data_IF_287361699227
#
_entry.id   IF_287361699227
#
_cell.length_a   1.000
_cell.length_b   1.000
_cell.length_c   1.000
_cell.angle_alpha   90.00
_cell.angle_beta   90.00
_cell.angle_gamma   90.00
#
_symmetry.space_group_name_H-M   'P 1'
#
loop_
_entity.id
_entity.type
_entity.pdbx_description
1 polymer ?
#
# COMPACT_ATOMS: atom_id res chain seq x y z
N UNK A 1 15.29 4.53 -28.72
CA UNK A 1 13.68 4.38 -28.35
C UNK A 1 13.49 3.26 -27.70
N UNK A 2 13.65 1.93 -28.06
CA UNK A 2 13.66 0.84 -27.46
C UNK A 2 14.08 0.75 -25.94
N UNK A 3 15.15 1.31 -25.80
CA UNK A 3 15.81 1.24 -24.29
C UNK A 3 14.72 2.35 -23.56
N UNK A 4 14.24 3.37 -23.74
CA UNK A 4 13.53 4.32 -23.10
C UNK A 4 12.43 4.26 -23.28
N UNK A 5 11.86 3.06 -23.77
CA UNK A 5 10.20 2.74 -23.43
C UNK A 5 10.43 1.84 -22.32
N UNK A 6 11.73 0.67 -22.62
CA UNK A 6 11.55 -0.26 -21.40
C UNK A 6 11.93 -0.08 -20.11
N UNK A 7 13.08 1.59 -20.01
CA UNK A 7 12.90 1.95 -18.72
C UNK A 7 11.66 2.62 -18.28
N UNK A 8 11.07 3.38 -18.68
CA UNK A 8 9.82 3.90 -18.53
C UNK A 8 8.82 3.10 -18.01
N UNK A 9 8.64 1.46 -18.80
CA UNK A 9 7.69 0.80 -18.65
C UNK A 9 8.48 -0.17 -16.62
N UNK A 10 9.48 -0.07 -16.58
CA UNK A 10 9.97 -0.62 -15.75
C UNK A 10 9.38 0.22 -14.13
N UNK A 11 9.59 1.58 -14.45
CA UNK A 11 9.95 2.82 -13.59
C UNK A 11 8.18 2.85 -13.04
N UNK A 12 7.17 2.76 -14.49
CA UNK A 12 5.75 2.78 -13.98
C UNK A 12 5.30 1.57 -13.23
N UNK A 13 5.77 0.66 -13.88
CA UNK A 13 5.65 -0.99 -12.91
C UNK A 13 5.55 -0.77 -11.62
N UNK A 14 7.19 -0.08 -10.84
CA UNK A 14 7.47 0.16 -9.96
C UNK A 14 6.76 1.23 -8.86
N UNK A 15 6.58 2.44 -10.06
CA UNK A 15 5.64 3.49 -8.92
C UNK A 15 4.44 2.70 -8.97
N UNK A 16 3.46 2.40 -9.88
CA UNK A 16 2.15 1.32 -10.13
C UNK A 16 1.99 0.31 -8.49
N UNK A 17 2.88 -0.47 -8.17
CA UNK A 17 3.06 -1.41 -7.59
C UNK A 17 2.24 -0.70 -5.67
N UNK A 18 2.76 0.51 -5.67
CA UNK A 18 2.12 0.51 -4.07
C UNK A 18 0.76 1.02 -4.66
N UNK A 19 0.18 1.50 -5.59
CA UNK A 19 -1.01 2.13 -5.86
C UNK A 19 -1.54 0.54 -5.84
N UNK A 20 -1.71 -0.13 -6.63
CA UNK A 20 -1.82 -1.48 -6.72
C UNK A 20 -2.73 -2.29 -5.56
N UNK A 21 -1.09 -2.27 -4.41
CA UNK A 21 -1.68 -2.49 -3.13
C UNK A 21 -2.79 -1.98 -2.77
N UNK A 22 -2.64 -0.88 -2.45
CA UNK A 22 -4.04 -0.06 -2.07
C UNK A 22 -5.13 -0.31 -2.46
N UNK A 23 -5.21 -0.35 -4.12
CA UNK A 23 -5.86 -0.52 -4.98
C UNK A 23 -7.08 -2.07 -4.59
N UNK A 24 -5.85 -2.76 -4.45
CA UNK A 24 -6.73 -4.37 -4.43
C UNK A 24 -7.32 -4.09 -2.87
N UNK A 25 -6.61 -3.60 -2.09
CA UNK A 25 -7.30 -3.48 -0.35
C UNK A 25 -8.64 -2.80 -0.40
N UNK A 26 -8.58 -1.54 -1.30
CA UNK A 26 -10.10 -0.99 -1.50
C UNK A 26 -11.24 -1.62 -2.51
N UNK A 27 -10.76 -2.27 -3.62
CA UNK A 27 -11.46 -2.98 -3.97
C UNK A 27 -12.43 -3.75 -3.03
N UNK A 28 -11.59 -4.62 -1.98
CA UNK A 28 -12.38 -5.15 -0.88
C UNK A 28 -13.02 -4.83 -0.14
N UNK A 29 -12.60 -3.92 0.26
CA UNK A 29 -13.29 -2.29 1.30
C UNK A 29 -14.84 -2.02 0.32
N UNK A 30 -14.76 -1.53 -0.58
CA UNK A 30 -16.08 -1.13 -1.72
C UNK A 30 -17.05 -1.96 -1.43
N UNK A 31 -16.43 -3.55 -2.05
CA UNK A 31 -17.09 -4.35 -2.42
C UNK A 31 -17.98 -5.09 -1.51
N UNK A 32 -17.76 -4.94 0.10
CA UNK A 32 -17.87 -4.68 1.48
C UNK A 32 -19.42 -4.04 1.92
N UNK A 33 -19.12 -2.94 1.29
CA UNK A 33 -20.45 -1.93 1.61
C UNK A 33 -19.96 -0.75 2.14
N UNK A 34 -18.23 -0.35 2.56
CA UNK A 34 -17.65 0.50 3.02
C UNK A 34 -16.49 1.40 2.07
N UNK A 35 -17.46 2.44 2.27
CA UNK A 35 -16.70 3.49 1.32
C UNK A 35 -15.30 4.00 2.62
N UNK A 36 -13.89 3.94 2.21
CA UNK A 36 -12.85 4.46 2.57
C UNK A 36 -11.94 5.55 1.99
N UNK A 37 -12.40 7.02 1.86
CA UNK A 37 -11.47 7.77 1.70
C UNK A 37 -10.28 8.61 2.11
N UNK A 38 -10.21 7.39 3.53
CA UNK A 38 -9.13 7.42 4.41
C UNK A 38 -7.69 6.55 3.96
N UNK A 39 -7.68 5.93 2.77
CA UNK A 39 -6.77 5.45 2.29
C UNK A 39 -5.73 6.17 1.89
N UNK A 40 -5.11 7.50 1.97
CA UNK A 40 -4.35 8.60 1.56
C UNK A 40 -3.46 8.75 2.61
N UNK A 41 -4.19 9.29 3.94
CA UNK A 41 -3.93 8.94 5.34
C UNK A 41 -3.10 7.94 5.73
N UNK A 42 -3.75 6.49 5.21
CA UNK A 42 -2.98 5.53 5.74
C UNK A 42 -1.76 4.88 5.16
N UNK A 43 -1.79 5.39 3.79
CA UNK A 43 -0.82 5.20 2.63
C UNK A 43 0.78 5.59 3.22
N UNK A 44 0.55 7.39 4.00
CA UNK A 44 1.52 8.05 3.89
C UNK A 44 1.69 7.54 5.39
N UNK A 45 0.97 7.31 6.51
CA UNK A 45 1.12 6.50 7.55
C UNK A 45 2.47 5.44 7.61
N UNK A 46 1.40 4.81 6.74
CA UNK A 46 2.52 3.40 6.35
C UNK A 46 3.94 3.56 6.02
N UNK A 47 4.23 4.50 4.90
CA UNK A 47 5.26 4.92 4.56
C UNK A 47 6.21 5.70 5.04
N UNK A 48 5.73 6.20 6.03
CA UNK A 48 6.72 7.04 7.09
C UNK A 48 7.38 6.01 8.07
N UNK A 49 6.30 5.27 8.69
CA UNK A 49 6.55 4.07 9.30
C UNK A 49 7.55 3.32 9.38
N UNK A 50 6.86 3.06 7.76
CA UNK A 50 8.28 1.91 7.23
C UNK A 50 9.47 2.38 7.02
N UNK A 51 9.46 3.63 6.80
CA UNK A 51 11.30 4.18 6.26
C UNK A 51 11.88 4.77 7.62
N UNK A 52 11.50 5.30 8.63
CA UNK A 52 11.58 4.86 10.20
C UNK A 52 12.39 3.63 10.80
N UNK A 53 11.33 2.50 10.16
CA UNK A 53 12.08 1.54 10.80
C UNK A 53 13.08 0.98 9.79
N UNK A 54 13.14 0.82 8.62
CA UNK A 54 14.51 0.68 8.00
C UNK A 54 15.36 1.17 8.19
N UNK A 55 14.92 2.76 8.01
CA UNK A 55 16.30 3.60 8.37
C UNK A 55 17.10 2.93 9.66
N UNK A 56 16.50 3.00 11.13
CA UNK A 56 16.94 2.81 12.22
C UNK A 56 17.28 1.22 12.35
N UNK A 57 16.69 0.34 11.42
CA UNK A 57 16.73 -1.13 12.10
C UNK A 57 17.57 -1.80 10.85
N UNK A 58 17.74 -0.86 9.51
CA UNK A 58 18.35 -1.68 8.50
C UNK A 58 17.34 -2.93 7.87
N UNK A 59 16.10 -3.25 8.52
CA UNK A 59 15.14 -4.54 8.16
C UNK A 59 14.01 -4.11 7.12
N UNK A 60 13.91 -4.73 6.08
CA UNK A 60 13.28 -4.29 5.53
C UNK A 60 11.74 -5.27 5.47
N UNK A 61 11.94 -6.40 6.11
CA UNK A 61 10.78 -6.85 6.10
C UNK A 61 10.27 -6.47 7.95
N UNK A 62 11.13 -6.21 8.34
CA UNK A 62 10.79 -5.72 9.54
C UNK A 62 9.20 -4.25 9.43
N UNK A 63 10.58 -3.54 8.37
CA UNK A 63 9.22 -1.81 7.83
C UNK A 63 8.21 -2.68 7.20
N UNK A 64 8.21 -3.78 6.19
CA UNK A 64 6.84 -3.90 5.79
C UNK A 64 5.99 -4.47 6.85
N UNK A 65 6.14 -5.18 7.54
CA UNK A 65 5.37 -5.94 8.61
C UNK A 65 5.36 -4.48 9.81
N UNK A 66 5.78 -3.28 9.91
CA UNK A 66 5.24 -1.77 10.36
C UNK A 66 3.94 -1.29 9.74
N UNK A 67 4.55 -1.08 8.54
CA UNK A 67 3.93 -0.70 7.51
C UNK A 67 2.59 -1.52 7.38
N UNK A 68 2.34 -2.86 7.45
CA UNK A 68 1.16 -3.22 7.49
C UNK A 68 0.29 -2.91 8.79
N UNK A 69 1.12 -3.10 10.04
CA UNK A 69 0.02 -2.73 10.84
C UNK A 69 -0.28 -1.69 11.04
N UNK A 70 0.69 -0.58 10.85
CA UNK A 70 0.29 0.66 10.65
C UNK A 70 -1.18 1.17 10.05
N UNK A 71 -1.13 0.03 8.92
CA UNK A 71 -2.40 0.45 8.14
C UNK A 71 -3.74 -0.47 9.04
N UNK A 72 -3.29 -1.81 9.65
CA UNK A 72 -4.53 -2.32 10.12
C UNK A 72 -5.04 -1.72 11.36
N UNK A 73 -4.00 -0.55 12.32
CA UNK A 73 -4.66 0.01 13.07
C UNK A 73 -5.66 1.11 12.85
N UNK A 74 -5.04 1.88 11.66
CA UNK A 74 -5.62 2.99 10.97
C UNK A 74 -7.40 2.47 10.48
N UNK A 75 -6.89 1.15 10.08
CA UNK A 75 -8.32 0.83 9.35
C UNK A 75 -9.04 0.17 10.14
N UNK A 76 -8.75 -0.21 10.94
CA UNK A 76 -9.46 -0.84 12.50
C UNK A 76 -10.00 0.40 13.04
N UNK A 77 -9.52 1.35 13.35
CA UNK A 77 -10.20 2.59 13.63
C UNK A 77 -11.60 3.03 12.39
N UNK A 78 -11.36 3.07 11.62
CA UNK A 78 -12.28 3.28 10.25
C UNK A 78 -13.87 2.55 10.68
N UNK A 79 -12.88 1.22 10.49
CA UNK A 79 -14.16 -0.04 10.47
C UNK A 79 -14.73 0.00 11.81
N UNK A 80 -14.49 0.32 13.03
CA UNK A 80 -14.95 0.65 14.56
C UNK A 80 -15.91 1.81 14.58
N UNK A 81 -15.64 2.86 13.76
CA UNK A 81 -16.25 4.24 13.72
C UNK A 81 -17.81 4.02 12.57
N UNK A 82 -17.33 3.26 11.46
CA UNK A 82 -18.44 3.07 10.25
C UNK A 82 -18.71 2.20 10.78
N UNK A 83 -18.76 0.86 11.26
CA UNK A 83 -19.74 -0.16 10.96
C UNK A 83 -20.35 -0.45 12.56
N UNK A 84 -19.65 -0.47 13.62
CA UNK A 84 -19.74 -0.48 15.08
C UNK A 84 -20.23 0.96 15.61
N UNK A 85 -19.90 2.14 15.35
CA UNK A 85 -20.55 3.47 15.46
C UNK A 85 -21.83 4.18 14.69
N UNK A 86 -21.82 3.21 14.01
CA UNK A 86 -22.65 4.27 12.39
C UNK A 86 -22.44 5.30 11.83
N UNK A 87 -21.31 6.29 12.36
CA UNK A 87 -20.82 7.04 11.82
C UNK A 87 -20.81 7.34 10.14
N UNK A 88 -20.77 8.46 9.90
CA UNK A 88 -20.63 8.72 8.72
C UNK A 88 -19.06 8.45 8.08
N UNK A 89 -19.04 7.44 6.95
CA UNK A 89 -17.92 6.65 6.17
C UNK A 89 -16.92 7.96 5.31
N UNK A 90 -17.70 8.78 4.81
CA UNK A 90 -17.28 9.89 4.32
C UNK A 90 -16.49 10.54 5.46
N UNK A 91 -16.97 11.26 6.50
CA UNK A 91 -16.42 12.48 7.39
C UNK A 91 -15.47 11.57 8.08
N UNK A 92 -15.65 9.95 8.78
CA UNK A 92 -14.40 9.29 8.92
C UNK A 92 -13.21 9.32 8.20
N UNK A 93 -13.51 8.69 6.71
CA UNK A 93 -12.29 8.98 5.87
C UNK A 93 -11.61 9.81 5.42
N UNK A 94 -12.37 10.79 5.26
CA UNK A 94 -11.39 12.07 5.31
C UNK A 94 -10.94 12.67 6.50
N UNK A 95 -11.64 12.80 7.76
CA UNK A 95 -10.95 12.72 9.15
C UNK A 95 -9.42 11.53 9.31
N UNK A 96 -9.28 10.73 8.98
CA UNK A 96 -7.98 9.92 8.54
C UNK A 96 -7.73 10.42 7.89
N UNK A 97 -7.74 10.70 6.59
CA UNK A 97 -6.71 10.94 5.40
C UNK A 97 -6.36 12.68 6.18
N UNK A 98 -6.67 13.41 6.56
CA UNK A 98 -6.02 14.45 7.14
C UNK A 98 -5.41 13.87 8.63
N UNK A 99 -5.70 13.53 9.49
CA UNK A 99 -4.84 12.88 10.54
C UNK A 99 -3.51 11.90 10.01
N UNK A 100 -3.88 11.43 9.10
CA UNK A 100 -2.85 10.40 8.70
C UNK A 100 -1.51 11.78 7.81
N UNK A 101 -1.77 12.38 6.99
CA UNK A 101 -1.29 13.42 6.20
C UNK A 101 -0.58 14.48 7.39
N UNK A 102 -1.08 14.87 8.43
CA UNK A 102 -0.45 15.53 9.14
C UNK A 102 0.46 14.89 10.54
N UNK A 103 -0.27 13.54 10.93
CA UNK A 103 0.74 12.95 11.38
C UNK A 103 2.11 12.42 10.92
N UNK A 104 1.79 11.99 9.79
CA UNK A 104 2.75 11.72 9.00
C UNK A 104 4.13 12.41 8.79
N UNK A 105 3.47 14.10 8.39
CA UNK A 105 4.06 15.10 8.18
C UNK A 105 4.77 15.04 9.86
N UNK A 106 4.42 15.00 10.65
CA UNK A 106 4.87 15.25 11.86
C UNK A 106 5.87 14.43 12.32
N UNK A 107 5.76 13.31 12.31
CA UNK A 107 6.72 12.11 12.23
C UNK A 107 8.06 12.07 11.26
N UNK A 108 7.71 12.84 9.77
CA UNK A 108 8.96 12.79 9.49
C UNK A 108 10.13 14.46 9.21
N UNK A 109 9.21 14.89 10.18
CA UNK A 109 10.29 16.13 11.05
C UNK A 109 10.87 15.73 12.03
N UNK A 110 10.53 14.48 12.98
CA UNK A 110 11.09 14.42 14.08
C UNK A 110 11.29 12.76 14.34
N UNK A 111 11.39 12.11 13.41
CA UNK A 111 11.68 11.02 13.74
C UNK A 111 12.95 10.71 13.31
N UNK A 112 13.95 11.80 12.66
CA UNK A 112 15.04 11.88 11.78
C UNK A 112 16.33 11.64 12.61
N UNK A 113 17.62 11.74 12.47
CA UNK A 113 18.59 11.73 13.18
C UNK A 113 18.64 12.97 13.94
N UNK A 114 19.35 13.55 14.76
CA UNK A 114 19.81 14.78 15.00
C UNK A 114 20.89 15.24 14.12
N UNK A 115 21.65 14.50 13.91
CA UNK A 115 22.39 15.15 13.10
C UNK A 115 21.53 15.71 11.53
N UNK A 116 20.86 15.54 11.26
CA UNK A 116 19.96 16.08 10.34
C UNK A 116 18.58 16.96 10.85
N UNK A 117 18.24 17.63 11.94
CA UNK A 117 17.59 18.16 12.47
C UNK A 117 16.43 17.39 12.70
N UNK A 118 16.15 15.85 13.15
CA UNK A 118 14.91 15.24 13.04
C UNK A 118 14.61 15.42 12.12
N UNK A 119 15.07 15.19 11.31
CA UNK A 119 13.82 15.30 9.33
C UNK A 119 14.23 14.23 9.04
N UNK A 120 13.00 13.27 8.72
CA UNK A 120 13.11 11.85 7.98
C UNK A 120 14.16 11.99 6.74
N UNK A 121 13.41 13.45 5.74
CA UNK A 121 13.13 13.88 4.74
C UNK A 121 15.04 14.16 4.35
N UNK A 122 14.94 13.61 2.94
CA UNK A 122 16.38 13.74 2.22
C UNK A 122 17.22 12.60 2.37
N UNK A 123 17.04 11.40 3.64
CA UNK A 123 17.52 10.11 4.05
C UNK A 123 17.38 9.38 3.23
N UNK A 124 18.28 8.16 3.21
CA UNK A 124 18.03 7.26 2.50
C UNK A 124 18.41 5.94 3.25
N UNK A 125 17.43 4.67 3.06
CA UNK A 125 17.23 3.44 3.67
C UNK A 125 17.66 2.62 2.72
N UNK A 126 17.91 1.12 3.32
CA UNK A 126 17.74 0.00 2.30
C UNK A 126 16.85 0.03 1.84
N UNK A 127 16.31 -0.43 0.36
CA UNK A 127 15.06 -0.77 -0.52
C UNK A 127 15.50 -2.10 -1.21
N UNK A 128 14.30 -2.35 -1.20
CA UNK A 128 13.91 -3.88 -2.09
C UNK A 128 14.75 -3.28 -3.41
N UNK A 129 16.14 -3.86 -4.06
CA UNK A 129 16.57 -4.32 -5.22
C UNK A 129 15.90 -4.95 -6.16
N UNK A 130 15.88 -4.42 -7.65
CA UNK A 130 15.09 -5.27 -8.58
C UNK A 130 15.64 -6.62 -8.60
N UNK A 131 15.54 -8.02 -8.57
CA UNK A 131 16.03 -9.09 -9.55
C UNK A 131 15.34 -9.47 -10.23
N UNK A 132 16.34 -9.30 -11.74
CA UNK A 132 16.38 -10.26 -12.87
C UNK A 132 15.82 -11.15 -13.03
N UNK A 133 14.90 -11.77 -13.70
CA UNK A 133 14.90 -12.72 -13.92
C UNK A 133 15.37 -13.19 -15.32
N UNK A 134 16.41 -14.23 -15.42
CA UNK A 134 17.40 -14.76 -16.06
C UNK A 134 16.52 -15.39 -17.36
N UNK A 135 17.24 -14.54 -18.62
CA UNK A 135 16.40 -14.88 -19.95
C UNK A 135 15.65 -13.99 -20.33
N UNK A 136 14.38 -14.20 -19.58
CA UNK A 136 13.24 -13.13 -19.75
C UNK A 136 13.50 -11.92 -19.78
N UNK A 137 14.17 -11.07 -18.57
CA UNK A 137 14.60 -9.77 -18.33
C UNK A 137 15.66 -9.09 -19.94
N UNK A 138 15.84 -10.10 -20.93
CA UNK A 138 16.64 -9.92 -21.99
C UNK A 138 15.95 -9.32 -23.28
N UNK A 139 14.07 -9.55 -22.94
CA UNK A 139 13.41 -9.36 -24.05
C UNK A 139 13.42 -7.79 -24.14
N UNK A 140 13.43 -7.11 -25.21
CA UNK A 140 13.13 -5.76 -25.11
C UNK A 140 11.74 -5.36 -24.97
N UNK A 141 11.13 -4.48 -24.37
CA UNK A 141 10.38 -3.86 -23.71
C UNK A 141 9.41 -4.59 -22.83
N UNK A 142 9.53 -6.41 -22.77
CA UNK A 142 8.76 -6.96 -21.95
C UNK A 142 9.73 -7.48 -21.14
N UNK A 143 10.90 -7.37 -20.94
CA UNK A 143 11.70 -7.78 -20.19
C UNK A 143 11.95 -6.61 -18.81
N UNK A 144 11.13 -5.46 -18.78
CA UNK A 144 11.02 -4.63 -17.88
C UNK A 144 9.90 -5.22 -16.82
N UNK A 145 8.63 -6.19 -17.20
CA UNK A 145 8.28 -6.67 -16.01
C UNK A 145 9.23 -8.03 -15.46
N UNK A 146 10.30 -8.54 -16.33
CA UNK A 146 10.72 -9.52 -15.30
C UNK A 146 11.84 -8.64 -14.37
N UNK A 147 11.92 -7.16 -14.21
CA UNK A 147 13.45 -6.82 -13.67
C UNK A 147 12.87 -5.86 -12.69
N UNK A 148 11.66 -6.36 -11.51
CA UNK A 148 11.29 -5.95 -10.59
C UNK A 148 11.90 -6.38 -9.51
N UNK A 149 11.51 -5.43 -8.44
CA UNK A 149 11.56 -6.04 -7.62
C UNK A 149 10.48 -6.72 -6.41
N UNK A 150 10.84 -7.32 -4.85
CA UNK A 150 10.27 -8.33 -4.40
C UNK A 150 8.76 -7.89 -4.29
N UNK A 151 8.30 -6.54 -4.38
CA UNK A 151 7.11 -6.22 -3.83
C UNK A 151 6.39 -6.70 -5.53
N UNK A 152 6.91 -5.66 -5.89
CA UNK A 152 6.38 -5.69 -7.53
C UNK A 152 5.69 -7.14 -8.15
N UNK A 153 7.03 -8.45 -7.81
CA UNK A 153 6.71 -9.60 -7.65
C UNK A 153 5.03 -10.22 -7.05
N UNK A 154 5.49 -10.06 -5.92
CA UNK A 154 4.19 -9.92 -5.20
C UNK A 154 3.23 -9.93 -5.65
N UNK A 155 2.84 -8.32 -6.16
CA UNK A 155 1.32 -7.92 -6.98
C UNK A 155 1.11 -9.09 -7.88
N UNK A 156 1.90 -9.33 -8.14
CA UNK A 156 1.49 -10.44 -9.81
C UNK A 156 0.81 -11.74 -9.19
N UNK A 157 1.04 -12.13 -8.10
CA UNK A 157 0.45 -13.08 -7.49
C UNK A 157 -0.87 -12.63 -6.77
N UNK A 158 -0.82 -11.64 -5.86
CA UNK A 158 -2.28 -11.02 -5.61
C UNK A 158 -3.24 -10.63 -6.31
N UNK A 159 -2.59 -10.03 -7.27
CA UNK A 159 -3.81 -9.72 -8.16
C UNK A 159 -4.53 -10.95 -8.49
N UNK A 160 -4.00 -12.03 -9.50
CA UNK A 160 -5.01 -13.15 -9.55
C UNK A 160 -5.40 -13.93 -8.42
N UNK A 161 -4.74 -13.72 -7.37
CA UNK A 161 -5.42 -14.32 -5.97
C UNK A 161 -6.40 -14.06 -5.20
N UNK A 162 -5.99 -12.87 -5.61
CA UNK A 162 -7.60 -11.73 -4.90
C UNK A 162 -8.98 -11.89 -5.46
N UNK A 163 -8.63 -11.35 -7.13
CA UNK A 163 -9.44 -12.37 -8.30
C UNK A 163 -10.08 -13.25 -7.67
N UNK A 164 -9.45 -14.39 -7.76
CA UNK A 164 -9.53 -16.02 -7.52
C UNK A 164 -10.69 -15.82 -5.92
N UNK A 165 -10.22 -15.26 -4.84
CA UNK A 165 -10.91 -15.14 -3.43
C UNK A 165 -12.41 -14.16 -3.99
N UNK A 166 -12.04 -13.19 -4.31
CA UNK A 166 -13.73 -12.30 -4.56
C UNK A 166 -14.27 -12.96 -5.51
N UNK A 167 -14.28 -13.94 -6.64
CA UNK A 167 -15.21 -14.11 -7.43
C UNK A 167 -15.36 -15.44 -7.51
N UNK A 168 -14.19 -16.39 -7.01
CA UNK A 168 -14.74 -18.14 -7.25
C UNK A 168 -14.81 -19.03 -5.81
N UNK A 169 -14.92 -18.06 -4.56
CA UNK A 169 -15.07 -18.89 -3.55
C UNK A 169 -16.30 -18.12 -2.85
N UNK A 170 -16.63 -18.81 -1.50
CA UNK A 170 -17.86 -18.76 -0.99
C UNK A 170 -17.68 -17.39 -0.25
N UNK A 171 -16.24 -16.98 0.70
CA UNK A 171 -16.45 -16.16 1.44
C UNK A 171 -16.60 -14.73 0.71
N UNK A 172 -15.86 -14.98 -0.90
CA UNK A 172 -15.99 -13.55 -1.97
C UNK A 172 -17.77 -13.52 -2.05
N UNK A 173 -18.37 -14.55 -2.17
CA UNK A 173 -19.90 -14.37 -2.57
C UNK A 173 -20.37 -13.87 -1.59
N UNK A 174 -20.43 -13.73 -0.26
CA UNK A 174 -20.70 -13.31 0.77
C UNK A 174 -20.61 -11.95 1.61
N UNK A 175 -19.05 -11.80 0.97
CA UNK A 175 -18.58 -10.37 1.08
C UNK A 175 -19.23 -9.38 0.19
N UNK A 176 -19.47 -9.47 -0.88
CA UNK A 176 -20.34 -9.00 -1.98
C UNK A 176 -21.66 -8.94 -1.91
N UNK A 177 -22.43 -10.14 -1.13
CA UNK A 177 -23.98 -10.48 -0.71
C UNK A 177 -24.60 -9.50 -0.23
N UNK A 178 -23.29 -8.79 1.35
CA UNK A 178 -23.65 -8.03 2.26
C UNK A 178 -23.65 -6.79 1.90
N UNK A 179 -22.28 -6.62 0.75
CA UNK A 179 -21.93 -4.99 0.35
C UNK A 179 -23.09 -4.88 -0.70
N UNK A 180 -24.04 -5.46 -1.58
CA UNK A 180 -25.15 -5.31 -2.54
C UNK A 180 -26.26 -4.63 -1.35
N UNK A 181 -26.33 -4.91 -0.01
CA UNK A 181 -27.48 -4.23 0.69
C UNK A 181 -26.63 -3.91 2.47
N UNK A 182 -25.84 -3.02 2.34
CA UNK A 182 -24.94 -2.66 3.95
C UNK A 182 -26.13 -2.15 5.10
N UNK A 183 -27.43 -2.04 4.56
CA UNK A 183 -28.47 -1.32 5.27
C UNK A 183 -29.21 -2.57 6.22
N UNK A 184 -29.30 -3.70 5.62
CA UNK A 184 -30.20 -4.80 5.95
C UNK A 184 -29.36 -6.06 6.65
#
# INVERSE_FOLDING_TARGET
MIALITSILAITLRAGTSLIYATIGEIYTERSGILNLGLEGMMLMGAVTAFATVYYTGSLILALLVAMLTGVILSSIHAFLSITMKANQVVSGLSITLFGTGLASFLGQRLGPESNGHYLIGLTGNKFTPFAIPGLSKIPVIGAIFSQDLLTYIVYLIIPVAWFIMYKTKSGLNLRAVGESPQT
#
